data_IF_637187621928
#
_entry.id   IF_637187621928
#
_cell.length_a   1.000
_cell.length_b   1.000
_cell.length_c   1.000
_cell.angle_alpha   90.00
_cell.angle_beta   90.00
_cell.angle_gamma   90.00
#
_symmetry.space_group_name_H-M   'P 1'
#
loop_
_entity.id
_entity.type
_entity.pdbx_description
1 polymer ?
#
# COMPACT_ATOMS: atom_id res chain seq x y z
N UNK A 1 6.98 -17.41 43.89
CA UNK A 1 7.67 -16.52 43.58
C UNK A 1 7.85 -16.36 42.16
N UNK A 2 6.88 -16.01 41.36
CA UNK A 2 7.50 -15.85 39.62
C UNK A 2 8.79 -14.07 39.54
N UNK A 3 9.98 -14.88 39.26
CA UNK A 3 10.68 -13.85 39.24
C UNK A 3 10.02 -12.57 38.62
N UNK A 4 9.61 -11.37 38.79
CA UNK A 4 9.35 -10.04 38.37
C UNK A 4 10.54 -9.45 37.21
N UNK A 5 9.76 -9.94 36.10
CA UNK A 5 10.92 -9.57 34.79
C UNK A 5 10.73 -8.28 34.27
N UNK A 6 12.37 -7.59 34.26
CA UNK A 6 11.88 -6.29 33.82
C UNK A 6 11.64 -5.74 32.21
N UNK A 7 11.07 -4.73 31.93
CA UNK A 7 11.13 -4.09 30.94
C UNK A 7 12.35 -4.26 29.84
N UNK A 8 13.45 -4.42 30.18
CA UNK A 8 14.41 -4.62 29.65
C UNK A 8 15.20 -6.26 29.03
N UNK A 9 14.90 -6.97 30.15
CA UNK A 9 14.90 -8.25 29.86
C UNK A 9 13.75 -8.66 28.93
N UNK A 10 12.64 -8.42 29.08
CA UNK A 10 11.34 -9.02 28.11
C UNK A 10 11.65 -8.53 26.45
N UNK A 11 12.60 -7.35 26.79
CA UNK A 11 12.17 -6.60 25.04
C UNK A 11 13.59 -7.52 24.40
N UNK A 12 14.62 -7.92 25.53
CA UNK A 12 15.83 -8.23 25.16
C UNK A 12 15.91 -9.92 24.71
N UNK A 13 14.55 -10.97 24.96
CA UNK A 13 14.50 -11.98 25.27
C UNK A 13 13.31 -12.27 23.60
N UNK A 14 12.57 -11.46 23.98
CA UNK A 14 11.81 -10.94 22.99
C UNK A 14 12.24 -10.46 21.21
N UNK A 15 13.46 -9.77 21.51
CA UNK A 15 13.94 -9.39 20.27
C UNK A 15 14.80 -10.94 19.52
N UNK A 16 15.50 -11.48 20.87
CA UNK A 16 16.32 -12.86 20.43
C UNK A 16 15.65 -13.54 19.30
N UNK A 17 14.16 -13.98 20.28
CA UNK A 17 13.30 -14.50 19.37
C UNK A 17 13.17 -14.55 18.03
N UNK A 18 12.50 -12.88 17.25
CA UNK A 18 12.52 -12.41 16.69
C UNK A 18 13.05 -12.48 15.60
N UNK A 19 14.66 -12.11 15.96
CA UNK A 19 15.79 -12.53 14.98
C UNK A 19 15.91 -13.12 13.59
N UNK A 20 15.17 -14.31 13.76
CA UNK A 20 15.14 -15.61 12.94
C UNK A 20 13.97 -15.43 11.82
N UNK A 21 12.77 -14.48 12.16
CA UNK A 21 11.58 -14.10 11.30
C UNK A 21 11.81 -12.30 10.83
N UNK A 22 12.59 -11.65 11.37
CA UNK A 22 12.62 -10.13 10.78
C UNK A 22 13.94 -9.59 11.24
N UNK A 23 14.29 -8.77 10.23
CA UNK A 23 15.28 -7.85 9.88
C UNK A 23 15.53 -6.93 10.95
N UNK A 24 14.30 -6.55 11.71
CA UNK A 24 13.83 -5.47 12.64
C UNK A 24 13.44 -6.00 14.04
N UNK A 25 13.96 -7.23 13.97
CA UNK A 25 13.66 -7.46 15.35
C UNK A 25 13.94 -6.71 16.52
N UNK A 26 14.38 -6.07 16.82
CA UNK A 26 14.54 -5.02 18.09
C UNK A 26 13.53 -4.34 17.93
N UNK A 27 13.39 -3.74 16.61
CA UNK A 27 12.07 -2.51 16.27
C UNK A 27 10.34 -3.59 16.74
N UNK A 28 10.71 -4.47 16.32
CA UNK A 28 8.93 -5.62 16.08
C UNK A 28 9.27 -5.48 17.94
N UNK A 29 10.18 -5.73 18.57
CA UNK A 29 10.18 -6.35 20.03
C UNK A 29 9.32 -4.85 20.69
N UNK A 30 9.83 -3.90 20.67
CA UNK A 30 9.68 -2.25 21.37
C UNK A 30 7.92 -2.34 20.88
N UNK A 31 7.38 -2.14 19.50
CA UNK A 31 6.44 -1.88 19.12
C UNK A 31 4.77 -2.85 19.71
N UNK A 32 6.21 -4.25 20.01
CA UNK A 32 5.17 -5.36 20.72
C UNK A 32 5.01 -4.86 22.04
N UNK A 33 6.09 -4.95 22.79
CA UNK A 33 5.72 -4.29 23.72
C UNK A 33 5.12 -3.18 24.50
N UNK A 34 5.26 -2.09 23.79
CA UNK A 34 4.73 -1.16 23.77
C UNK A 34 3.05 -0.97 23.77
N UNK A 35 2.36 -1.81 22.66
CA UNK A 35 1.53 -1.98 22.41
C UNK A 35 0.62 -2.73 23.75
N UNK A 36 1.26 -3.67 24.33
CA UNK A 36 0.96 -4.77 25.63
C UNK A 36 0.72 -4.12 26.59
N UNK A 37 1.68 -2.56 26.72
CA UNK A 37 1.61 -1.72 28.27
C UNK A 37 0.48 -1.01 27.81
N UNK A 38 0.23 -0.61 26.27
CA UNK A 38 -0.46 0.51 26.30
C UNK A 38 -0.01 1.86 26.50
N UNK A 39 1.20 1.84 26.40
CA UNK A 39 2.24 3.05 26.50
C UNK A 39 3.48 3.04 25.37
N UNK A 40 3.42 4.48 25.16
CA UNK A 40 4.22 5.68 24.00
C UNK A 40 5.73 4.41 23.70
N UNK A 41 6.36 4.05 22.84
CA UNK A 41 7.89 2.96 22.93
C UNK A 41 8.94 4.04 24.14
N UNK A 42 9.15 5.48 23.83
CA UNK A 42 9.88 6.22 24.50
C UNK A 42 9.81 5.75 26.28
N UNK A 43 8.52 5.31 26.34
CA UNK A 43 8.64 4.89 28.24
C UNK A 43 9.10 3.76 28.13
N UNK A 44 9.36 2.66 27.32
CA UNK A 44 10.53 1.74 27.65
C UNK A 44 11.62 1.93 28.16
N UNK A 45 12.30 3.22 27.06
CA UNK A 45 13.37 3.69 27.48
C UNK A 45 13.64 4.05 28.84
N UNK A 46 12.30 5.17 28.99
CA UNK A 46 12.35 5.71 30.42
C UNK A 46 12.95 4.62 31.56
N UNK A 47 11.82 3.26 31.82
CA UNK A 47 11.63 2.74 32.40
C UNK A 47 11.42 1.22 32.72
N UNK A 48 13.19 0.85 32.22
CA UNK A 48 13.77 -0.12 31.65
C UNK A 48 13.56 -1.49 32.80
N UNK A 49 13.56 -1.06 34.27
CA UNK A 49 13.66 -1.57 35.42
C UNK A 49 11.98 -1.82 35.54
N UNK A 50 11.25 -1.54 35.13
CA UNK A 50 9.58 -1.47 35.57
C UNK A 50 9.25 -2.85 34.88
N UNK A 51 8.28 -3.74 35.64
CA UNK A 51 8.00 -5.09 35.60
C UNK A 51 6.60 -5.15 34.72
N UNK A 52 6.17 -6.20 34.17
CA UNK A 52 4.96 -6.51 33.77
C UNK A 52 3.81 -6.79 34.46
N UNK A 53 2.55 -6.63 34.48
CA UNK A 53 1.69 -6.83 35.04
C UNK A 53 1.38 -8.42 33.71
N UNK A 54 0.59 -9.75 34.74
CA UNK A 54 0.22 -10.75 33.75
C UNK A 54 -0.94 -10.25 32.67
N UNK A 55 -1.63 -9.37 32.51
CA UNK A 55 -2.32 -9.16 31.72
C UNK A 55 -1.08 -8.71 30.21
N UNK A 56 -0.27 -7.80 30.71
CA UNK A 56 0.67 -7.37 29.65
C UNK A 56 1.43 -7.83 29.40
N UNK A 57 1.51 -9.08 29.57
CA UNK A 57 2.94 -10.06 29.49
C UNK A 57 2.00 -11.40 28.78
N UNK A 58 0.72 -11.39 29.29
CA UNK A 58 -0.13 -12.28 27.97
C UNK A 58 -0.56 -11.74 26.86
N UNK A 59 -0.53 -10.37 26.71
CA UNK A 59 -1.37 -9.84 25.56
C UNK A 59 0.51 -9.74 24.32
N UNK A 60 1.40 -9.78 24.91
CA UNK A 60 2.60 -9.62 24.24
C UNK A 60 3.29 -10.98 23.78
N UNK A 61 2.73 -12.25 25.07
CA UNK A 61 2.72 -13.48 24.25
C UNK A 61 2.57 -13.38 22.80
N UNK A 62 0.90 -13.25 23.07
CA UNK A 62 -0.18 -13.88 21.56
C UNK A 62 0.37 -12.51 20.74
N UNK A 63 0.70 -11.52 20.59
CA UNK A 63 1.42 -10.56 19.32
C UNK A 63 2.59 -11.22 19.02
N UNK A 64 3.40 -12.02 19.92
CA UNK A 64 5.18 -12.35 19.91
C UNK A 64 4.51 -13.82 18.92
N UNK A 65 3.86 -14.76 19.57
CA UNK A 65 3.77 -15.33 18.29
C UNK A 65 3.24 -15.96 17.21
N UNK A 66 2.27 -14.58 17.13
CA UNK A 66 1.49 -14.17 15.40
C UNK A 66 2.99 -13.66 15.04
N UNK A 67 3.36 -12.54 14.74
CA UNK A 67 4.85 -12.00 15.00
C UNK A 67 5.72 -13.37 14.04
N UNK A 68 6.03 -13.99 15.21
CA UNK A 68 6.67 -15.46 14.50
C UNK A 68 6.64 -16.62 13.95
N UNK A 69 5.02 -16.57 13.55
CA UNK A 69 4.01 -17.46 12.52
C UNK A 69 4.18 -16.37 11.41
N UNK A 70 5.24 -15.29 11.25
CA UNK A 70 4.78 -14.62 10.02
C UNK A 70 4.25 -13.61 9.98
N UNK A 71 3.33 -13.15 10.60
CA UNK A 71 2.05 -11.77 10.28
C UNK A 71 2.80 -10.76 10.22
N UNK A 72 2.41 -9.93 9.54
CA UNK A 72 2.88 -8.61 9.03
C UNK A 72 2.81 -8.20 10.24
N UNK A 73 3.80 -6.85 10.96
CA UNK A 73 3.48 -5.99 12.36
C UNK A 73 2.79 -4.99 11.83
N UNK A 74 1.83 -4.65 10.85
CA UNK A 74 1.29 -3.72 10.44
C UNK A 74 0.26 -4.58 10.71
N UNK A 75 -0.43 -5.98 10.65
CA UNK A 75 -1.78 -6.57 11.42
C UNK A 75 -2.03 -6.26 12.43
N UNK A 76 -0.88 -7.42 13.16
CA UNK A 76 -0.73 -7.57 14.66
C UNK A 76 -1.18 -5.96 15.41
N UNK A 77 -0.25 -4.39 15.11
CA UNK A 77 -0.60 -3.31 15.24
C UNK A 77 -2.01 -2.93 14.83
N UNK A 78 -2.42 -2.98 13.79
CA UNK A 78 -4.24 -3.27 12.96
C UNK A 78 -3.63 -1.83 12.13
N UNK A 79 -2.47 -0.93 12.11
CA UNK A 79 -2.26 0.29 11.81
C UNK A 79 -0.83 0.54 10.65
N UNK A 80 -0.57 1.34 9.86
CA UNK A 80 0.43 1.62 8.84
C UNK A 80 0.61 2.85 8.47
N UNK A 81 1.73 3.53 8.86
CA UNK A 81 1.86 4.93 8.26
C UNK A 81 2.36 4.87 6.88
N UNK A 82 1.32 5.67 6.21
CA UNK A 82 1.72 5.90 4.50
C UNK A 82 1.42 7.81 4.11
N UNK A 83 2.14 8.14 3.26
CA UNK A 83 2.10 9.53 3.15
C UNK A 83 2.05 10.69 4.43
N UNK A 84 2.39 10.40 5.48
CA UNK A 84 2.20 11.01 7.08
C UNK A 84 0.53 10.59 7.16
N UNK A 85 0.42 9.81 7.27
CA UNK A 85 -1.25 9.32 7.54
C UNK A 85 -1.35 7.68 8.18
N UNK A 86 -2.00 7.94 9.47
CA UNK A 86 -2.08 6.99 9.74
C UNK A 86 -3.21 5.62 9.51
N UNK A 87 -2.91 4.68 8.59
CA UNK A 87 -3.96 3.71 7.75
C UNK A 87 -4.08 2.83 8.41
N UNK A 88 -5.65 2.50 8.99
CA UNK A 88 -6.11 0.98 9.18
C UNK A 88 -5.54 0.28 8.63
N UNK A 89 -5.52 -1.04 8.74
CA UNK A 89 -4.85 -2.10 7.78
C UNK A 89 -5.68 -3.29 8.59
N UNK A 90 -5.53 -4.44 7.92
CA UNK A 90 -5.77 -5.36 7.37
C UNK A 90 -5.60 -7.05 6.64
N UNK A 91 -5.90 -8.02 6.88
CA UNK A 91 -5.62 -9.07 6.24
C UNK A 91 -6.19 -9.08 4.92
N UNK A 92 -7.40 -8.09 4.86
CA UNK A 92 -8.03 -7.70 3.61
C UNK A 92 -7.29 -6.71 2.34
N UNK A 93 -6.23 -6.27 2.94
CA UNK A 93 -5.43 -5.22 1.88
C UNK A 93 -3.91 -5.67 2.32
N UNK A 94 -3.93 -5.30 1.46
CA UNK A 94 -1.47 -4.66 1.03
C UNK A 94 -1.41 -4.27 1.91
N UNK A 95 -0.45 -4.57 2.60
CA UNK A 95 0.07 -3.17 3.86
C UNK A 95 1.13 -2.27 2.54
N UNK A 96 0.24 -1.08 3.18
CA UNK A 96 1.14 -0.47 2.40
C UNK A 96 2.66 0.10 2.43
N UNK A 97 3.24 -0.26 1.31
CA UNK A 97 4.74 0.00 1.26
C UNK A 97 5.11 1.49 0.90
N UNK A 98 6.23 1.68 1.74
CA UNK A 98 7.06 3.13 1.45
C UNK A 98 7.54 3.22 -0.15
N UNK A 99 7.92 2.30 -1.01
CA UNK A 99 8.11 2.94 -2.32
C UNK A 99 6.89 3.48 -3.20
N UNK A 100 5.53 2.80 -2.73
CA UNK A 100 4.49 3.47 -2.96
C UNK A 100 3.98 4.68 -2.87
N UNK A 101 4.46 5.33 -2.08
CA UNK A 101 5.06 6.73 -2.07
C UNK A 101 5.51 7.76 -3.00
N UNK A 102 5.98 6.97 -3.66
CA UNK A 102 7.18 7.12 -5.19
C UNK A 102 5.83 7.53 -5.92
N UNK A 103 4.78 6.61 -6.20
CA UNK A 103 3.58 6.95 -7.39
C UNK A 103 2.39 7.78 -6.88
N UNK A 104 2.41 8.24 -6.02
CA UNK A 104 1.96 9.73 -5.01
C UNK A 104 2.51 11.00 -5.19
N UNK A 105 3.80 10.88 -5.08
CA UNK A 105 4.47 11.84 -5.42
C UNK A 105 4.80 12.38 -7.28
N UNK A 106 4.98 11.48 -7.89
CA UNK A 106 4.66 11.76 -9.72
C UNK A 106 3.81 11.78 -9.83
N UNK A 107 2.01 11.08 -9.35
CA UNK A 107 0.98 11.99 -9.51
C UNK A 107 0.64 13.16 -9.48
N UNK A 108 1.20 13.68 -8.18
CA UNK A 108 1.13 14.94 -7.62
C UNK A 108 2.12 15.81 -8.17
N UNK A 109 2.98 16.27 -9.03
CA UNK A 109 3.87 16.50 -9.76
C UNK A 109 2.86 17.52 -10.86
N UNK A 110 2.39 16.59 -11.65
CA UNK A 110 1.28 16.78 -12.77
C UNK A 110 0.15 17.24 -12.58
N UNK A 111 -0.12 16.80 -11.32
CA UNK A 111 -1.75 17.28 -10.84
C UNK A 111 -1.27 18.69 -10.15
N UNK A 112 -1.73 20.08 -10.81
CA UNK A 112 -1.92 21.23 -10.39
C UNK A 112 -2.62 21.63 -8.82
N UNK A 113 -1.99 22.40 -7.87
CA UNK A 113 -2.38 22.76 -6.28
C UNK A 113 -4.39 22.92 -6.38
N UNK A 114 -4.34 23.46 -7.45
CA UNK A 114 -5.86 24.25 -7.43
C UNK A 114 -6.46 23.17 -8.71
N UNK A 115 -6.76 22.14 -9.15
CA UNK A 115 -6.86 21.05 -9.60
C UNK A 115 -8.25 20.69 -9.83
N UNK A 116 -9.41 20.54 -10.44
CA UNK A 116 -10.62 19.78 -9.57
C UNK A 116 -10.66 18.77 -10.80
N UNK A 117 -9.49 18.38 -11.15
CA UNK A 117 -9.66 17.02 -11.90
C UNK A 117 -10.34 15.72 -11.50
N UNK A 118 -11.05 14.78 -12.23
CA UNK A 118 -11.48 13.50 -11.87
C UNK A 118 -10.35 12.78 -11.81
N UNK A 119 -10.10 12.11 -10.74
CA UNK A 119 -8.70 10.87 -10.77
C UNK A 119 -9.29 9.57 -10.15
N UNK A 120 -8.61 8.56 -11.20
CA UNK A 120 -9.18 7.30 -10.73
C UNK A 120 -7.96 6.94 -10.09
N UNK A 121 -8.23 5.91 -8.96
CA UNK A 121 -6.97 4.54 -8.26
C UNK A 121 -7.61 3.39 -8.52
N UNK A 122 -6.92 2.48 -9.10
CA UNK A 122 -7.49 1.51 -9.47
C UNK A 122 -6.68 -0.10 -8.49
N UNK A 123 -7.51 -0.49 -7.72
CA UNK A 123 -6.88 -1.53 -6.75
C UNK A 123 -6.58 -1.04 -5.40
N UNK A 124 -7.87 0.23 -5.06
CA UNK A 124 -7.29 0.86 -4.02
C UNK A 124 -7.05 0.28 -2.63
N UNK A 125 -7.33 -0.64 -2.35
CA UNK A 125 -6.70 -1.86 -1.15
C UNK A 125 -6.95 -0.99 -0.37
N UNK A 126 -6.44 -0.33 1.05
CA UNK A 126 -6.76 0.35 2.16
C UNK A 126 -7.02 1.73 1.79
N UNK A 127 -7.15 2.23 0.59
CA UNK A 127 -7.11 3.47 0.11
C UNK A 127 -6.23 4.45 0.18
N UNK A 128 -4.48 3.81 0.44
CA UNK A 128 -3.20 4.23 0.46
C UNK A 128 -3.21 5.88 -0.58
N UNK A 129 -3.53 5.26 -1.56
CA UNK A 129 -3.02 6.02 -2.82
C UNK A 129 -3.70 7.27 -2.78
N UNK A 130 -5.20 6.76 -3.13
CA UNK A 130 -6.19 7.76 -3.44
C UNK A 130 -6.63 8.39 -1.81
N UNK A 131 -6.80 8.65 -0.93
CA UNK A 131 -6.40 9.34 0.51
C UNK A 131 -5.44 10.14 0.36
N UNK A 132 -3.53 9.82 0.00
CA UNK A 132 -2.68 10.62 0.30
C UNK A 132 -3.09 11.84 -1.15
N UNK A 133 -3.62 11.54 -2.04
CA UNK A 133 -4.09 12.21 -3.63
C UNK A 133 -4.91 13.49 -2.64
N UNK A 134 -6.03 12.61 -2.67
CA UNK A 134 -7.37 13.49 -2.17
C UNK A 134 -7.19 14.57 -0.93
N UNK A 135 -6.25 14.65 -0.09
CA UNK A 135 -5.40 15.04 1.38
C UNK A 135 -5.27 16.33 0.33
N UNK A 136 -3.54 15.81 -0.69
CA UNK A 136 -3.06 16.71 -1.03
C UNK A 136 -3.66 17.87 -2.53
N UNK A 137 -4.96 17.71 -2.73
CA UNK A 137 -5.95 18.07 -3.69
C UNK A 137 -7.11 17.99 -3.21
N UNK A 138 -7.53 18.59 -2.40
CA UNK A 138 -8.81 19.07 -2.19
C UNK A 138 -10.24 19.15 -2.94
N UNK A 139 -9.67 19.78 -4.06
CA UNK A 139 -10.53 20.35 -5.01
C UNK A 139 -10.90 18.69 -6.14
N UNK A 140 -9.77 17.94 -6.38
CA UNK A 140 -10.28 16.90 -7.20
C UNK A 140 -11.52 16.05 -6.77
N UNK A 141 -11.99 15.53 -7.43
CA UNK A 141 -13.01 14.03 -7.02
C UNK A 141 -12.54 12.74 -7.45
N UNK A 142 -11.58 12.22 -6.51
CA UNK A 142 -11.50 11.22 -6.95
C UNK A 142 -12.27 9.57 -6.92
N UNK A 143 -12.38 8.85 -7.56
CA UNK A 143 -12.85 7.66 -7.77
C UNK A 143 -11.77 6.53 -6.98
N UNK A 144 -11.86 5.52 -6.67
CA UNK A 144 -11.17 4.69 -5.69
C UNK A 144 -12.08 3.32 -6.04
N UNK A 145 -11.28 2.29 -6.85
CA UNK A 145 -12.47 1.06 -6.75
C UNK A 145 -11.20 0.08 -6.39
N UNK A 146 -11.94 -1.30 -6.34
CA UNK A 146 -11.49 -2.43 -5.98
C UNK A 146 -12.08 -3.95 -5.97
N UNK A 147 -11.81 -4.85 -6.50
CA UNK A 147 -12.75 -5.93 -6.49
C UNK A 147 -13.06 -6.11 -5.13
N UNK A 148 -12.88 -6.50 -3.81
CA UNK A 148 -12.54 -6.75 -2.60
C UNK A 148 -14.13 -5.27 -2.02
N UNK A 149 -14.51 -5.88 -1.49
CA UNK A 149 -15.74 -5.30 -0.89
C UNK A 149 -15.09 -5.58 0.60
N UNK A 150 -14.29 -6.17 1.14
CA UNK A 150 -13.74 -5.75 2.69
C UNK A 150 -12.45 -4.71 2.05
N UNK A 151 -11.96 -4.76 1.67
CA UNK A 151 -10.65 -3.58 1.14
C UNK A 151 -11.30 -2.49 0.89
N UNK A 152 -12.18 -1.99 0.53
CA UNK A 152 -13.36 -0.83 0.25
C UNK A 152 -14.02 -0.65 1.84
N UNK A 153 -14.29 -1.82 2.38
CA UNK A 153 -14.72 -1.46 3.92
C UNK A 153 -13.20 -0.70 4.91
N UNK A 154 -12.49 -1.47 4.27
CA UNK A 154 -11.34 -0.40 5.46
C UNK A 154 -11.08 0.94 4.52
N UNK A 155 -11.05 0.77 3.14
CA UNK A 155 -10.96 2.37 2.75
C UNK A 155 -11.87 3.30 3.22
N UNK A 156 -12.95 2.99 2.95
CA UNK A 156 -14.20 3.78 3.35
C UNK A 156 -13.87 3.96 4.61
N UNK A 157 -13.42 3.61 5.79
CA UNK A 157 -12.94 3.41 7.33
C UNK A 157 -11.58 4.06 7.40
N UNK A 158 -10.98 4.30 6.64
CA UNK A 158 -9.68 5.62 6.48
C UNK A 158 -10.44 6.37 6.14
N UNK A 159 -10.98 7.09 4.88
CA UNK A 159 -11.65 7.87 4.74
C UNK A 159 -12.05 8.53 5.94
N UNK A 160 -13.51 8.03 6.62
CA UNK A 160 -13.80 8.54 7.92
C UNK A 160 -12.88 8.90 8.58
N UNK A 161 -12.20 8.37 8.99
CA UNK A 161 -11.11 8.62 10.37
C UNK A 161 -10.12 9.77 9.90
N UNK A 162 -9.98 9.88 8.76
CA UNK A 162 -8.88 11.18 8.01
C UNK A 162 -9.54 12.25 7.78
N UNK A 163 -11.23 12.14 7.74
CA UNK A 163 -12.19 13.24 7.16
C UNK A 163 -11.98 13.85 6.07
N UNK A 164 -11.92 12.75 5.17
CA UNK A 164 -11.54 12.76 3.47
C UNK A 164 -12.75 12.35 3.03
N UNK A 165 -13.20 13.36 2.08
CA UNK A 165 -14.84 13.10 1.50
C UNK A 165 -14.84 13.06 -0.03
N UNK A 166 -13.83 13.80 -0.12
CA UNK A 166 -13.67 14.14 -2.02
C UNK A 166 -13.27 12.54 -2.81
N UNK A 167 -13.56 11.29 -2.07
CA UNK A 167 -13.48 10.10 -2.84
C UNK A 167 -15.02 9.42 -2.62
N UNK A 168 -14.95 8.76 -4.19
CA UNK A 168 -16.45 7.78 -4.05
C UNK A 168 -15.62 6.09 -4.27
N UNK A 169 -15.84 5.48 -3.44
CA UNK A 169 -15.41 4.12 -3.31
C UNK A 169 -16.37 3.53 -4.29
N UNK A 170 -16.11 2.59 -5.20
CA UNK A 170 -17.21 1.85 -6.35
C UNK A 170 -16.14 0.02 -6.05
N UNK A 171 -16.80 -1.36 -5.69
CA UNK A 171 -16.92 -2.22 -6.23
C UNK A 171 -16.85 -2.69 -7.72
N UNK A 172 -15.74 -3.42 -7.80
CA UNK A 172 -15.91 -3.86 -9.55
C UNK A 172 -14.20 -4.40 -9.87
N UNK A 173 -14.11 -5.43 -10.92
CA UNK A 173 -13.03 -5.18 -11.92
C UNK A 173 -12.77 -4.57 -12.76
N UNK A 174 -11.64 -3.82 -12.04
CA UNK A 174 -11.18 -2.59 -12.94
C UNK A 174 -11.78 -1.64 -13.29
N UNK A 175 -11.75 -0.98 -14.52
CA UNK A 175 -12.42 0.08 -15.26
C UNK A 175 -13.99 -0.54 -15.61
N UNK A 176 -14.66 -1.31 -14.93
CA UNK A 176 -16.16 -2.13 -15.30
C UNK A 176 -16.88 -0.87 -14.81
N UNK A 177 -16.78 -0.72 -13.51
CA UNK A 177 -17.68 0.34 -12.92
C UNK A 177 -17.74 1.38 -13.62
N UNK A 178 -17.16 2.46 -13.90
CA UNK A 178 -16.59 3.60 -14.47
C UNK A 178 -16.72 3.40 -16.21
N UNK A 179 -17.08 2.24 -17.21
CA UNK A 179 -17.20 2.58 -18.22
C UNK A 179 -17.66 3.38 -18.77
N UNK A 180 -17.66 4.57 -19.79
CA UNK A 180 -18.27 5.64 -19.92
C UNK A 180 -17.85 7.46 -19.48
N UNK A 181 -17.28 6.76 -18.01
CA UNK A 181 -16.44 8.27 -17.84
C UNK A 181 -15.18 8.28 -18.16
N UNK A 182 -14.75 9.66 -17.86
CA UNK A 182 -13.46 10.15 -18.03
C UNK A 182 -12.53 10.53 -17.40
N UNK A 183 -11.53 10.05 -16.82
CA UNK A 183 -10.45 10.15 -15.58
C UNK A 183 -8.90 11.55 -17.00
N UNK A 184 -8.72 12.14 -16.16
CA UNK A 184 -7.92 13.13 -16.09
C UNK A 184 -6.03 12.28 -15.20
N UNK A 185 -6.49 11.68 -14.78
CA UNK A 185 -5.70 10.99 -13.79
C UNK A 185 -5.89 9.60 -13.37
N UNK A 186 -5.36 8.47 -13.76
CA UNK A 186 -5.34 7.18 -13.92
C UNK A 186 -4.04 6.46 -12.94
N UNK A 187 -4.01 6.22 -11.73
CA UNK A 187 -3.18 5.64 -10.73
C UNK A 187 -3.47 4.19 -10.17
N UNK A 188 -2.25 3.68 -10.30
CA UNK A 188 -2.51 1.74 -9.43
C UNK A 188 -1.40 1.12 -9.40
N UNK A 189 -1.52 0.73 -7.92
CA UNK A 189 -0.73 -0.24 -7.78
C UNK A 189 -0.94 -1.94 -7.90
N UNK A 190 -0.93 -2.01 -9.00
CA UNK A 190 -1.41 -3.42 -9.38
C UNK A 190 -0.93 -4.39 -8.91
N UNK A 191 -1.26 -5.92 -8.93
CA UNK A 191 -0.57 -7.12 -8.24
C UNK A 191 0.47 -7.22 -9.85
N UNK A 192 1.84 -7.16 -9.40
CA UNK A 192 2.88 -7.63 -10.04
C UNK A 192 3.48 -8.54 -10.25
N UNK A 193 3.57 -9.52 -9.23
CA UNK A 193 4.07 -10.61 -8.55
C UNK A 193 3.97 -11.88 -9.01
N UNK A 194 4.93 -12.78 -10.06
CA UNK A 194 4.57 -13.76 -10.88
C UNK A 194 4.06 -14.76 -9.81
N UNK A 195 3.12 -15.60 -10.20
CA UNK A 195 2.96 -16.67 -9.56
C UNK A 195 4.43 -18.10 -8.73
N UNK A 196 5.15 -17.94 -9.64
CA UNK A 196 6.42 -18.51 -9.32
C UNK A 196 7.52 -18.06 -8.44
N UNK A 197 7.06 -16.75 -8.15
CA UNK A 197 8.17 -15.60 -7.52
C UNK A 197 7.89 -16.32 -5.52
N UNK A 198 9.26 -16.54 -5.20
CA UNK A 198 9.24 -17.46 -4.14
C UNK A 198 8.91 -16.35 -3.05
N UNK A 199 9.31 -14.73 -3.38
CA UNK A 199 8.41 -14.01 -2.33
C UNK A 199 7.17 -14.11 -1.97
N UNK A 200 5.95 -14.96 -2.92
CA UNK A 200 4.86 -15.10 -2.21
C UNK A 200 4.63 -15.67 -0.78
N UNK A 201 5.67 -16.79 -0.32
CA UNK A 201 6.22 -17.36 0.60
C UNK A 201 6.00 -16.59 1.74
N UNK A 202 6.63 -15.45 1.63
CA UNK A 202 7.33 -14.42 2.91
C UNK A 202 5.73 -13.85 2.82
N UNK A 203 5.18 -13.24 1.87
CA UNK A 203 3.96 -12.65 1.56
C UNK A 203 2.52 -13.42 1.94
N UNK A 204 2.53 -14.72 2.51
CA UNK A 204 1.45 -15.56 2.19
C UNK A 204 0.21 -14.68 3.44
N UNK A 205 0.56 -13.75 4.50
CA UNK A 205 -0.54 -13.60 5.00
C UNK A 205 -1.23 -12.47 4.38
N UNK A 206 -0.74 -12.11 3.43
CA UNK A 206 -1.28 -11.10 3.08
C UNK A 206 -2.25 -11.69 1.78
N UNK A 207 -3.25 -11.00 1.12
CA UNK A 207 -3.82 -11.16 0.04
C UNK A 207 -3.96 -11.86 -1.22
N UNK A 208 -3.76 -12.57 -1.51
CA UNK A 208 -2.57 -12.84 -2.77
C UNK A 208 -3.32 -12.52 -4.12
N UNK A 209 -4.76 -11.98 -4.30
CA UNK A 209 -5.20 -11.17 -4.95
C UNK A 209 -4.31 -10.17 -5.71
N UNK A 210 -3.90 -9.67 -4.19
CA UNK A 210 -3.65 -8.27 -4.21
C UNK A 210 -1.97 -8.31 -4.70
N UNK A 211 -1.16 -9.67 -4.83
CA UNK A 211 0.06 -9.64 -4.91
C UNK A 211 0.33 -10.39 -6.15
N UNK A 212 -0.47 -11.30 -6.78
CA UNK A 212 -0.20 -12.68 -8.24
C UNK A 212 -0.69 -11.79 -9.13
N UNK A 213 0.19 -11.70 -10.19
CA UNK A 213 -0.49 -11.44 -12.03
C UNK A 213 -0.19 -12.20 -12.45
N UNK A 214 -0.65 -13.58 -12.81
CA UNK A 214 -0.14 -14.62 -13.99
C UNK A 214 1.18 -15.04 -13.74
N UNK A 215 1.62 -15.62 -14.37
CA UNK A 215 3.28 -16.59 -14.79
C UNK A 215 4.08 -15.37 -14.75
N UNK A 216 4.22 -14.27 -15.49
CA UNK A 216 5.50 -13.33 -15.68
C UNK A 216 5.08 -11.99 -15.25
N UNK A 217 4.12 -12.06 -14.18
CA UNK A 217 3.79 -10.39 -13.38
C UNK A 217 2.92 -9.54 -14.04
N UNK A 218 3.14 -9.45 -15.21
CA UNK A 218 2.41 -8.49 -16.24
C UNK A 218 1.25 -8.17 -16.68
N UNK A 219 0.27 -9.08 -16.02
CA UNK A 219 -1.36 -9.71 -16.56
C UNK A 219 -2.30 -8.21 -16.09
N UNK A 220 -1.79 -7.99 -14.97
CA UNK A 220 -3.14 -6.34 -14.51
C UNK A 220 -2.27 -5.83 -15.14
N UNK A 221 -1.00 -4.98 -15.36
CA UNK A 221 -0.06 -4.33 -15.77
C UNK A 221 -0.74 -3.74 -17.61
N UNK A 222 -0.62 -5.52 -18.23
CA UNK A 222 -1.45 -5.18 -19.61
C UNK A 222 -2.85 -5.10 -19.58
N UNK A 223 -3.40 -5.67 -18.55
CA UNK A 223 -5.08 -5.02 -18.69
C UNK A 223 -5.04 -3.34 -18.54
N UNK A 224 -4.60 -3.25 -17.53
CA UNK A 224 -4.56 -1.48 -17.54
C UNK A 224 -4.24 -0.79 -18.54
N UNK A 225 -2.90 -1.15 -19.22
CA UNK A 225 -2.35 -0.60 -20.41
C UNK A 225 -3.62 -0.76 -21.82
N UNK A 226 -4.28 -1.65 -21.47
CA UNK A 226 -5.14 -1.65 -22.82
C UNK A 226 -6.42 -0.84 -22.31
N UNK A 227 -7.19 -0.91 -21.45
CA UNK A 227 -8.07 -0.89 -21.25
C UNK A 227 -8.43 0.75 -20.37
N UNK A 228 -7.42 1.29 -20.14
CA UNK A 228 -7.85 2.54 -19.40
C UNK A 228 -7.89 4.13 -21.07
N UNK A 229 -7.29 3.37 -22.28
CA UNK A 229 -7.40 4.29 -23.20
C UNK A 229 -9.00 4.87 -23.35
N UNK A 230 -9.36 3.62 -22.92
CA UNK A 230 -11.22 4.46 -23.32
C UNK A 230 -11.53 5.23 -22.49
N UNK A 231 -11.48 5.01 -21.15
CA UNK A 231 -11.76 5.81 -19.83
C UNK A 231 -10.82 6.88 -19.71
N UNK A 232 -9.32 7.23 -20.24
CA UNK A 232 -8.40 8.64 -19.53
C UNK A 232 -8.80 9.51 -20.97
N UNK A 233 -8.99 11.12 -20.83
CA UNK A 233 -8.91 12.00 -21.02
C UNK A 233 -7.52 12.54 -22.30
N UNK A 234 -8.27 12.86 -23.24
CA UNK A 234 -6.71 13.48 -23.98
C UNK A 234 -5.65 14.45 -23.43
N UNK A 235 -4.65 14.02 -23.84
CA UNK A 235 -3.43 13.68 -22.75
C UNK A 235 -3.82 13.66 -21.27
N UNK A 236 -4.32 12.98 -20.90
CA UNK A 236 -4.40 12.07 -19.76
C UNK A 236 -3.18 11.53 -19.09
N UNK A 237 -3.09 11.54 -17.77
CA UNK A 237 -1.74 10.77 -16.97
C UNK A 237 -2.05 9.29 -16.63
N UNK A 238 -1.20 8.13 -16.87
CA UNK A 238 -1.17 6.89 -16.16
C UNK A 238 0.12 7.14 -15.35
N UNK A 239 -0.06 6.58 -13.81
CA UNK A 239 0.80 6.38 -13.42
C UNK A 239 0.72 4.89 -12.74
N UNK A 240 1.50 4.00 -13.01
CA UNK A 240 1.62 2.57 -12.91
C UNK A 240 2.77 2.26 -11.89
N UNK A 241 2.57 1.44 -10.51
CA UNK A 241 3.60 0.49 -9.94
C UNK A 241 4.22 -0.61 -10.57
N UNK A 242 5.39 -1.20 -10.62
CA UNK A 242 5.46 -2.23 -10.88
C UNK A 242 6.81 -3.11 -10.23
N UNK A 243 7.40 -4.14 -10.44
CA UNK A 243 8.26 -4.63 -10.04
C UNK A 243 9.59 -4.27 -10.32
N UNK A 244 10.63 -3.94 -10.01
CA UNK A 244 12.20 -3.65 -10.16
C UNK A 244 12.77 -4.13 -11.40
N UNK A 245 12.26 -5.44 -11.80
CA UNK A 245 12.67 -6.02 -13.51
C UNK A 245 12.25 -5.93 -14.20
N UNK A 246 10.77 -5.20 -14.12
CA UNK A 246 10.04 -5.45 -14.92
C UNK A 246 9.80 -3.52 -16.21
N UNK A 247 10.81 -2.78 -15.78
CA UNK A 247 10.77 -1.30 -16.12
C UNK A 247 10.32 -1.72 -17.77
N UNK A 248 11.72 -2.54 -18.54
CA UNK A 248 11.43 -2.85 -20.42
C UNK A 248 10.26 -3.25 -21.13
N UNK A 249 9.68 -4.13 -19.71
CA UNK A 249 8.26 -4.95 -20.35
C UNK A 249 6.89 -4.09 -20.33
N UNK A 250 7.13 -3.14 -19.20
CA UNK A 250 6.20 -2.08 -18.81
C UNK A 250 5.99 -1.10 -19.71
N UNK A 251 7.26 -0.46 -19.81
CA UNK A 251 7.31 0.46 -21.28
C UNK A 251 6.91 -0.26 -22.46
N UNK A 252 7.35 -1.59 -23.15
CA UNK A 252 6.70 -2.14 -24.23
C UNK A 252 5.34 -2.26 -24.58
N UNK A 253 4.38 -2.77 -22.96
CA UNK A 253 3.17 -2.97 -23.03
C UNK A 253 2.36 -1.34 -23.45
N UNK A 254 2.99 -0.56 -22.65
CA UNK A 254 2.49 0.92 -22.67
C UNK A 254 2.28 1.34 -24.21
N UNK A 255 3.43 1.23 -24.60
CA UNK A 255 3.76 1.46 -26.05
C UNK A 255 3.04 0.51 -26.89
N UNK A 256 2.56 -0.40 -27.14
CA UNK A 256 1.74 -1.63 -28.11
C UNK A 256 0.30 -1.05 -28.10
N UNK A 257 -0.07 -0.61 -26.65
CA UNK A 257 -1.51 0.18 -26.45
C UNK A 257 -1.45 1.50 -26.75
N UNK A 258 -0.25 2.06 -27.73
CA UNK A 258 -0.58 3.59 -27.72
C UNK A 258 0.01 4.98 -27.07
N UNK A 259 0.47 4.28 -25.80
CA UNK A 259 0.55 5.42 -24.73
C UNK A 259 1.85 5.74 -25.23
N UNK A 260 2.39 7.38 -24.68
CA UNK A 260 3.08 8.29 -25.35
C UNK A 260 3.95 8.73 -23.95
N UNK A 261 5.02 8.97 -24.34
CA UNK A 261 5.58 9.88 -23.40
C UNK A 261 5.98 8.95 -21.86
N UNK A 262 6.40 8.01 -21.79
CA UNK A 262 6.41 6.76 -21.19
C UNK A 262 8.32 7.36 -19.79
N UNK A 263 7.59 7.30 -18.72
CA UNK A 263 8.76 7.90 -18.23
C UNK A 263 8.60 6.86 -17.07
N UNK A 264 9.79 5.99 -16.32
CA UNK A 264 10.29 5.29 -15.20
C UNK A 264 11.08 5.94 -14.61
N UNK A 265 10.67 5.69 -12.85
CA UNK A 265 11.37 6.57 -11.99
C UNK A 265 11.87 5.76 -11.12
N UNK A 266 13.04 5.29 -10.28
CA UNK A 266 13.41 4.57 -9.96
C UNK A 266 13.15 5.01 -8.07
N UNK A 267 13.03 4.33 -7.16
CA UNK A 267 12.70 4.59 -5.97
C UNK A 267 13.78 5.28 -4.89
N UNK A 268 13.80 5.24 -3.34
CA UNK A 268 15.29 5.79 -2.90
C UNK A 268 16.24 4.48 -2.65
N UNK A 269 16.04 3.54 -3.52
CA UNK A 269 17.05 2.28 -2.82
C UNK A 269 17.63 2.13 -4.62
N UNK A 270 17.51 2.99 -5.65
CA UNK A 270 17.51 3.53 -7.05
C UNK A 270 17.01 2.12 -7.47
N UNK A 271 16.49 1.64 -7.85
CA UNK A 271 15.41 0.49 -8.41
C UNK A 271 14.17 1.07 -8.63
N UNK A 272 14.16 0.74 -10.03
CA UNK A 272 12.51 0.73 -11.16
C UNK A 272 11.43 0.64 -10.48
N UNK A 273 10.69 1.72 -10.32
CA UNK A 273 9.76 1.55 -9.26
C UNK A 273 8.49 1.54 -9.74
N UNK A 274 8.12 3.04 -9.97
CA UNK A 274 6.96 3.83 -11.16
C UNK A 274 6.94 3.85 -12.62
N UNK A 275 6.00 3.62 -14.02
CA UNK A 275 5.63 4.18 -14.79
C UNK A 275 4.95 5.22 -14.68
N UNK A 276 5.40 6.39 -15.48
CA UNK A 276 4.21 7.30 -16.31
C UNK A 276 4.20 7.26 -17.58
N UNK A 277 2.51 7.50 -18.26
CA UNK A 277 2.50 7.60 -19.41
C UNK A 277 1.14 8.28 -19.70
N UNK A 278 1.57 9.38 -20.64
CA UNK A 278 0.26 9.78 -21.30
C UNK A 278 -0.23 8.95 -22.78
N UNK A 279 -1.91 9.70 -22.92
CA UNK A 279 -2.69 8.97 -23.87
C UNK A 279 -3.19 10.20 -24.39
N UNK A 280 -2.61 10.27 -25.58
CA UNK A 280 -3.22 11.32 -27.24
C UNK A 280 -4.36 10.58 -27.83
N UNK A 281 -5.60 11.38 -27.97
CA UNK A 281 -6.28 10.74 -28.50
C UNK A 281 -5.89 11.15 -29.98
N UNK A 282 -5.91 10.59 -30.87
CA UNK A 282 -6.08 10.56 -32.05
C UNK A 282 -6.84 11.27 -32.68
N UNK A 283 -6.62 12.72 -33.18
CA UNK A 283 -7.45 13.65 -33.76
C UNK A 283 -8.57 12.98 -35.32
N UNK A 284 -9.53 13.02 -34.73
CA UNK A 284 -10.32 12.40 -35.97
C UNK A 284 -10.69 13.22 -36.99
N UNK A 285 -10.22 13.41 -38.08
CA UNK A 285 -9.95 13.96 -39.18
C UNK A 285 -11.40 14.00 -39.64
#
# INVERSE_FOLDING_TARGET
>A
MSEEISIEQVLRDSAARLAAVSDSARLDAELLLARAIDMPRSFLFAHPEDTLDDAAFKRLKQTLERRLAGEPMAYITGTKEFWSMELIVSPATLVPRPETELLVDIALRDIPRRADWPILDLGTGSGAIALAIARERQLCQLTAIDISADALAVARQNANQLTISNIDFLQGDWTAPVAGQQFKVIVSNPPYVSCHDKALETLRAEPVDALQAGEDGLESINKLARDCPAIIEDNGLLVLEHGAEQRNQVAEILMSYGWQHIQCYDDLSGLPRVSSAHFLHSETT
#
